data_IF_891641746188
#
_entry.id   IF_891641746188
#
_cell.length_a   1.000
_cell.length_b   1.000
_cell.length_c   1.000
_cell.angle_alpha   90.00
_cell.angle_beta   90.00
_cell.angle_gamma   90.00
#
_symmetry.space_group_name_H-M   'P 1'
#
loop_
_entity.id
_entity.type
_entity.pdbx_description
1 polymer ?
#
# COMPACT_ATOMS: atom_id res chain seq x y z
N UNK A 1 2.08 -28.83 -16.40
CA UNK A 1 1.14 -28.40 -15.73
C UNK A 1 1.19 -28.52 -14.25
N UNK A 2 1.02 -28.30 -13.86
CA UNK A 2 1.05 -28.31 -11.39
C UNK A 2 -0.47 -29.11 -11.27
N UNK A 3 -0.01 -30.08 -10.76
CA UNK A 3 -1.44 -30.78 -10.47
C UNK A 3 -2.06 -30.20 -8.95
N UNK A 4 -1.24 -29.36 -8.37
CA UNK A 4 -1.92 -28.24 -7.16
C UNK A 4 -1.85 -26.72 -7.74
N UNK A 5 -2.91 -25.98 -7.15
CA UNK A 5 -3.09 -24.76 -7.79
C UNK A 5 -1.91 -23.83 -6.46
N UNK A 6 -1.41 -23.01 -7.57
CA UNK A 6 -0.55 -21.83 -6.68
C UNK A 6 -1.38 -20.74 -7.05
N UNK A 7 -1.69 -20.35 -5.49
CA UNK A 7 -2.58 -19.34 -5.42
C UNK A 7 -1.60 -17.98 -5.43
N UNK A 8 -2.28 -16.93 -6.08
CA UNK A 8 -1.53 -15.51 -5.67
C UNK A 8 -1.02 -14.83 -5.67
N UNK A 9 -1.41 -14.82 -3.83
CA UNK A 9 -0.40 -14.47 -3.05
C UNK A 9 -0.48 -15.76 -1.69
N UNK A 10 0.42 -15.82 -0.63
CA UNK A 10 -0.09 -16.19 0.79
C UNK A 10 0.86 -15.82 1.73
N UNK A 11 0.17 -15.67 2.81
CA UNK A 11 1.01 -14.69 4.32
C UNK A 11 1.52 -15.83 4.23
N UNK A 12 3.18 -15.42 4.71
CA UNK A 12 4.02 -15.95 5.26
C UNK A 12 4.30 -16.13 6.72
N UNK A 13 3.30 -17.62 7.28
CA UNK A 13 3.45 -17.10 8.53
C UNK A 13 4.07 -18.09 9.42
N UNK A 14 5.04 -18.03 10.47
CA UNK A 14 5.82 -19.34 11.03
C UNK A 14 4.95 -19.71 12.21
N UNK A 15 5.94 -20.58 13.26
CA UNK A 15 6.02 -20.66 14.73
C UNK A 15 6.16 -19.63 15.86
N UNK A 16 7.08 -18.67 15.12
CA UNK A 16 7.15 -17.32 15.57
C UNK A 16 6.14 -16.28 15.80
N UNK A 17 5.25 -16.52 14.78
CA UNK A 17 4.08 -15.56 14.52
C UNK A 17 3.06 -15.90 15.73
N UNK A 18 3.33 -17.05 15.40
CA UNK A 18 1.95 -17.97 16.19
C UNK A 18 2.29 -17.71 17.33
N UNK A 19 3.35 -17.60 18.46
CA UNK A 19 3.77 -17.62 19.13
C UNK A 19 3.68 -16.08 20.13
N UNK A 20 4.34 -15.36 19.43
CA UNK A 20 4.10 -14.20 19.51
C UNK A 20 2.37 -13.76 19.65
N UNK A 21 1.64 -14.08 19.06
CA UNK A 21 0.12 -14.03 19.12
C UNK A 21 -0.33 -14.60 20.72
N UNK A 22 0.20 -15.75 20.65
CA UNK A 22 -0.66 -16.54 21.88
C UNK A 22 0.41 -16.01 23.00
N UNK A 23 1.38 -15.03 23.29
CA UNK A 23 1.46 -14.84 24.31
C UNK A 23 0.89 -13.34 24.61
N UNK A 24 0.43 -12.99 23.95
CA UNK A 24 -0.83 -11.58 24.41
C UNK A 24 -1.57 -12.41 24.34
N UNK A 25 -2.48 -13.29 24.01
CA UNK A 25 -3.91 -14.03 24.70
C UNK A 25 -3.39 -14.34 25.98
N UNK A 26 -2.12 -15.51 26.00
CA UNK A 26 -2.10 -15.24 27.34
C UNK A 26 -1.65 -14.20 28.65
N UNK A 27 -1.31 -13.32 28.19
CA UNK A 27 -1.17 -11.54 29.50
C UNK A 27 -2.80 -11.28 29.35
N UNK A 28 -3.72 -11.72 28.92
CA UNK A 28 -4.83 -11.08 28.97
C UNK A 28 -5.09 -9.59 28.43
N UNK A 29 -4.06 -9.04 28.16
CA UNK A 29 -3.78 -7.37 27.67
C UNK A 29 -4.17 -7.21 25.88
N UNK A 30 -5.17 -7.48 25.38
CA UNK A 30 -5.80 -7.64 23.61
C UNK A 30 -5.71 -6.78 22.90
N UNK A 31 -6.38 -5.45 23.64
CA UNK A 31 -6.48 -3.71 23.25
C UNK A 31 -5.20 -3.31 23.06
N UNK A 32 -4.93 -1.99 22.62
CA UNK A 32 -4.03 -0.84 22.55
C UNK A 32 -3.30 -1.19 23.48
N UNK A 33 -2.27 -1.23 23.57
CA UNK A 33 -0.95 -1.13 24.29
C UNK A 33 0.44 -1.51 24.09
N UNK A 34 1.39 -2.23 25.23
CA UNK A 34 2.62 -2.60 24.61
C UNK A 34 3.02 -2.85 23.39
N UNK A 35 2.23 -4.12 23.11
CA UNK A 35 3.07 -4.44 21.89
C UNK A 35 2.55 -3.29 20.33
N UNK A 36 1.48 -2.46 20.38
CA UNK A 36 1.52 -1.37 19.56
C UNK A 36 2.16 -0.56 19.69
N UNK A 37 2.93 -0.09 20.98
CA UNK A 37 4.18 1.21 20.97
C UNK A 37 5.25 0.27 20.48
N UNK A 38 5.61 -0.76 20.69
CA UNK A 38 6.83 -1.28 20.65
C UNK A 38 6.29 -1.52 18.70
N UNK A 39 5.21 -1.94 18.30
CA UNK A 39 5.07 -1.80 16.62
C UNK A 39 5.50 -0.20 15.78
N UNK A 40 4.79 0.44 16.50
CA UNK A 40 4.75 2.11 16.24
C UNK A 40 6.64 2.22 16.44
N UNK A 41 7.50 1.72 17.55
CA UNK A 41 8.47 2.01 17.19
C UNK A 41 9.45 1.43 16.60
N UNK A 42 9.33 0.28 16.49
CA UNK A 42 9.97 -0.24 15.61
C UNK A 42 9.74 -0.07 13.58
N UNK A 43 8.46 0.14 13.71
CA UNK A 43 8.32 1.11 11.99
C UNK A 43 9.07 2.09 12.13
N UNK A 44 8.82 2.93 13.15
CA UNK A 44 9.90 4.27 13.37
C UNK A 44 11.14 4.03 12.69
N UNK A 45 11.91 3.06 13.31
CA UNK A 45 12.99 2.50 13.39
C UNK A 45 13.62 2.42 11.80
N UNK A 46 12.44 1.27 11.14
CA UNK A 46 12.90 0.41 9.94
C UNK A 46 12.72 2.22 8.81
N UNK A 47 11.55 3.14 9.21
CA UNK A 47 11.30 4.13 8.34
C UNK A 47 12.52 5.18 8.62
N UNK A 48 12.86 5.32 9.33
CA UNK A 48 13.87 6.63 9.82
C UNK A 48 12.77 8.21 10.41
N UNK A 49 11.86 7.75 10.14
CA UNK A 49 10.88 8.60 11.08
C UNK A 49 10.55 9.00 12.80
N UNK A 50 10.24 9.86 12.70
CA UNK A 50 10.68 10.17 14.13
C UNK A 50 8.96 9.72 15.03
N UNK A 51 7.57 9.33 14.85
CA UNK A 51 6.52 9.26 14.98
C UNK A 51 5.99 7.88 13.51
N UNK A 52 5.64 6.94 14.59
CA UNK A 52 4.58 6.28 14.11
C UNK A 52 3.23 6.02 15.21
N UNK A 53 2.18 5.78 14.18
CA UNK A 53 0.84 6.12 15.12
C UNK A 53 0.12 4.36 14.12
N UNK A 54 -0.11 3.21 14.77
CA UNK A 54 -0.57 2.47 14.47
C UNK A 54 -2.36 2.32 14.49
N UNK A 55 -3.00 1.77 13.30
CA UNK A 55 -4.23 2.02 13.23
C UNK A 55 -4.98 0.59 13.01
N UNK A 56 -6.24 0.27 12.44
CA UNK A 56 -6.99 -0.62 12.45
C UNK A 56 -6.75 -1.28 10.77
N UNK A 57 -6.51 0.13 9.81
CA UNK A 57 -6.67 -0.44 8.61
C UNK A 57 -5.97 0.88 7.76
N UNK A 58 -4.75 0.57 6.67
CA UNK A 58 -4.55 1.81 5.43
C UNK A 58 -5.55 2.75 5.58
N UNK A 59 -6.79 2.33 5.04
CA UNK A 59 -7.79 3.07 5.26
C UNK A 59 -8.34 3.57 5.93
N UNK A 60 -8.37 3.36 6.97
CA UNK A 60 -8.61 4.08 8.76
C UNK A 60 -7.31 5.28 8.47
N UNK A 61 -6.61 4.69 8.13
CA UNK A 61 -5.04 5.66 8.39
C UNK A 61 -5.22 7.19 7.44
N UNK A 62 -5.48 6.75 6.36
CA UNK A 62 -6.02 7.61 5.30
C UNK A 62 -7.03 8.76 5.44
N UNK A 63 -8.41 8.14 6.32
CA UNK A 63 -9.49 8.94 6.65
C UNK A 63 -9.07 10.20 7.75
N UNK A 64 -8.47 9.12 8.47
CA UNK A 64 -7.79 10.00 10.20
C UNK A 64 -7.06 11.23 9.26
N UNK A 65 -6.02 11.10 8.30
CA UNK A 65 -5.33 11.99 7.93
C UNK A 65 -6.18 13.19 7.06
N UNK A 66 -7.21 13.05 6.48
CA UNK A 66 -7.53 13.98 5.90
C UNK A 66 -8.62 14.50 7.12
N UNK A 67 -9.09 14.08 8.09
CA UNK A 67 -9.69 14.64 8.73
C UNK A 67 -8.93 15.55 9.58
N UNK A 68 -7.55 15.52 10.03
CA UNK A 68 -6.83 16.52 11.20
C UNK A 68 -6.06 17.71 9.98
N UNK A 69 -5.94 16.95 8.82
CA UNK A 69 -5.53 17.71 7.92
C UNK A 69 -6.56 18.98 7.46
N UNK A 70 -7.58 18.32 7.88
CA UNK A 70 -8.87 19.61 7.74
C UNK A 70 -9.49 19.84 5.97
N UNK A 71 -9.01 18.57 5.21
CA UNK A 71 -9.66 18.31 4.41
C UNK A 71 -11.05 18.20 4.05
N UNK A 72 -12.04 19.18 3.51
CA UNK A 72 -13.28 19.49 3.14
C UNK A 72 -13.76 19.87 1.88
N UNK A 73 -15.15 19.98 1.22
CA UNK A 73 -16.12 20.30 0.24
C UNK A 73 -15.36 21.96 -0.23
N UNK A 74 -14.97 21.50 -1.29
CA UNK A 74 -14.11 22.44 -2.38
C UNK A 74 -12.83 22.28 -2.49
N UNK A 75 -12.06 21.43 -1.50
CA UNK A 75 -10.70 21.54 -1.19
C UNK A 75 -10.34 19.96 -2.67
N UNK A 76 -9.38 20.48 -3.20
CA UNK A 76 -8.37 19.12 -4.31
C UNK A 76 -7.51 18.18 -3.64
N UNK A 77 -7.87 17.07 -4.00
CA UNK A 77 -6.51 15.66 -3.51
C UNK A 77 -6.29 15.54 -4.84
N UNK A 78 -4.83 15.73 -5.23
CA UNK A 78 -4.08 14.61 -6.10
C UNK A 78 -3.96 13.64 -6.01
N UNK A 79 -4.09 12.32 -6.38
CA UNK A 79 -3.70 11.10 -6.73
C UNK A 79 -3.45 10.52 -7.66
N UNK A 80 -3.39 9.03 -8.09
CA UNK A 80 -3.27 8.71 -9.33
C UNK A 80 -4.57 7.48 -9.83
N UNK A 81 -5.16 7.54 -10.34
CA UNK A 81 -6.05 6.60 -10.66
C UNK A 81 -5.97 5.53 -10.59
N UNK A 82 -4.73 4.57 -10.50
CA UNK A 82 -4.34 3.47 -10.78
C UNK A 82 -3.91 3.29 -9.00
N UNK A 83 -4.58 2.88 -8.80
CA UNK A 83 -4.75 2.68 -7.02
C UNK A 83 -5.93 2.03 -6.32
N UNK A 84 -6.09 1.46 -5.78
CA UNK A 84 -6.95 1.02 -4.74
C UNK A 84 -7.66 1.96 -4.49
N UNK A 85 -9.26 1.72 -4.53
CA UNK A 85 -10.52 2.72 -4.39
C UNK A 85 -9.96 3.50 -3.04
N UNK A 86 -9.47 3.18 -1.93
CA UNK A 86 -9.39 3.86 -0.32
C UNK A 86 -9.45 4.71 -0.09
N UNK A 87 -8.45 5.63 -1.23
CA UNK A 87 -7.52 6.76 -1.29
C UNK A 87 -9.44 7.45 -1.60
N UNK A 88 -9.31 7.34 -2.56
CA UNK A 88 -10.14 7.94 -3.88
C UNK A 88 -11.81 8.46 -2.54
N UNK A 89 -12.10 6.96 -2.28
CA UNK A 89 -13.53 7.02 -1.51
C UNK A 89 -13.16 7.66 -0.45
N UNK A 90 -12.24 7.73 0.10
CA UNK A 90 -12.13 8.78 1.41
C UNK A 90 -11.80 10.43 1.29
N UNK A 91 -11.06 10.33 -0.34
CA UNK A 91 -11.57 11.89 -0.38
C UNK A 91 -13.24 12.23 -0.71
N UNK A 92 -13.57 11.52 -1.19
CA UNK A 92 -15.12 12.06 -1.46
C UNK A 92 -16.01 12.04 -0.60
N UNK A 93 -15.74 11.13 0.68
CA UNK A 93 -16.25 11.10 2.04
C UNK A 93 -16.04 12.19 2.52
N UNK A 94 -15.05 12.85 2.77
CA UNK A 94 -14.36 14.01 3.36
C UNK A 94 -15.11 15.39 2.32
N UNK A 95 -16.13 14.90 1.60
CA UNK A 95 -16.80 16.11 0.67
C UNK A 95 -15.26 16.96 -0.63
N UNK A 96 -14.33 16.28 -0.75
CA UNK A 96 -13.07 17.10 -1.04
C UNK A 96 -13.01 16.35 -2.67
N UNK A 97 -12.73 16.77 -3.80
CA UNK A 97 -13.03 16.13 -5.35
C UNK A 97 -11.27 15.59 -5.52
N UNK A 98 -11.49 14.41 -6.14
CA UNK A 98 -10.54 13.88 -5.85
C UNK A 98 -9.95 14.00 -7.64
N UNK A 99 -8.89 14.61 -7.68
CA UNK A 99 -7.78 15.15 -8.92
C UNK A 99 -6.61 14.08 -9.46
N UNK A 100 -7.37 13.86 -10.30
CA UNK A 100 -6.40 11.96 -10.85
C UNK A 100 -5.19 13.03 -11.40
N UNK A 101 -3.91 12.50 -11.23
CA UNK A 101 -2.74 12.80 -12.11
C UNK A 101 -2.42 11.01 -12.84
N UNK A 102 -1.82 11.59 -14.43
CA UNK A 102 -1.68 10.46 -15.17
C UNK A 102 -0.78 9.82 -14.67
N UNK A 103 -0.62 8.45 -14.94
CA UNK A 103 0.82 7.59 -14.82
C UNK A 103 1.36 7.48 -15.81
N UNK A 104 2.56 7.62 -15.62
CA UNK A 104 3.84 6.89 -16.72
C UNK A 104 3.47 5.89 -17.24
N UNK A 105 3.58 5.40 -18.09
CA UNK A 105 3.12 3.94 -19.30
C UNK A 105 3.83 2.64 -18.50
N UNK A 106 5.03 2.55 -18.20
CA UNK A 106 5.80 1.67 -18.53
C UNK A 106 6.39 1.30 -16.75
N UNK A 107 5.62 2.17 -15.93
CA UNK A 107 6.89 2.26 -14.61
C UNK A 107 5.29 1.78 -13.55
N UNK A 108 4.14 3.14 -14.40
CA UNK A 108 2.85 3.18 -13.42
C UNK A 108 3.08 4.14 -12.25
N UNK A 109 4.12 4.85 -12.31
CA UNK A 109 4.11 6.00 -11.38
C UNK A 109 3.49 7.43 -11.85
N UNK A 110 3.23 8.12 -10.73
CA UNK A 110 3.54 9.50 -11.68
C UNK A 110 4.28 9.97 -11.41
N UNK A 111 4.19 11.30 -12.20
CA UNK A 111 5.20 12.26 -12.53
C UNK A 111 5.44 13.16 -12.01
N UNK A 112 6.56 13.80 -11.75
CA UNK A 112 6.38 15.23 -11.19
C UNK A 112 5.63 16.42 -12.33
N UNK A 113 5.84 15.75 -13.94
CA UNK A 113 5.10 16.78 -14.50
C UNK A 113 3.53 15.96 -14.70
N UNK A 114 3.04 15.34 -13.99
CA UNK A 114 1.55 14.61 -14.38
C UNK A 114 1.00 15.68 -12.76
N UNK A 115 1.93 15.41 -11.79
CA UNK A 115 1.06 16.14 -10.46
C UNK A 115 1.30 17.58 -10.94
N UNK A 116 2.25 18.43 -11.35
CA UNK A 116 2.62 19.53 -11.71
C UNK A 116 1.28 19.90 -12.62
N UNK A 117 0.73 19.46 -13.18
CA UNK A 117 -0.12 19.66 -14.64
C UNK A 117 -1.69 19.71 -13.72
N UNK A 118 -1.76 19.03 -12.56
CA UNK A 118 -3.00 19.04 -11.74
C UNK A 118 -3.39 19.57 -10.61
N UNK A 119 -2.17 20.79 -10.31
CA UNK A 119 -1.92 21.78 -9.14
C UNK A 119 -3.11 23.26 -9.50
N UNK A 120 -3.66 23.13 -8.65
CA UNK A 120 -4.82 24.53 -8.77
C UNK A 120 -4.67 24.78 -7.53
N UNK A 121 -5.21 26.76 -7.21
CA UNK A 121 -5.40 26.97 -6.01
C UNK A 121 -5.94 26.32 -4.82
N UNK A 122 -6.92 25.44 -5.28
CA UNK A 122 -7.63 24.82 -4.63
C UNK A 122 -7.12 23.04 -4.17
N UNK A 123 -5.74 22.32 -4.29
CA UNK A 123 -5.24 21.76 -4.24
C UNK A 123 -4.78 22.06 -2.62
N UNK A 124 -4.97 20.87 -1.68
CA UNK A 124 -4.64 20.99 -0.49
C UNK A 124 -3.92 19.82 0.16
N UNK A 125 -3.47 18.86 -0.72
CA UNK A 125 -2.77 17.40 -0.54
C UNK A 125 -2.60 17.08 -1.80
N UNK A 126 -1.57 16.34 -1.72
CA UNK A 126 -1.19 15.33 -3.26
C UNK A 126 -0.76 13.98 -2.09
N UNK A 127 -1.38 12.57 -2.64
CA UNK A 127 -1.03 11.77 -2.50
C UNK A 127 -0.62 10.70 -3.00
N UNK A 128 0.84 10.73 -3.81
CA UNK A 128 1.30 9.67 -4.69
C UNK A 128 1.23 7.70 -4.42
N UNK A 129 1.66 6.95 -4.79
CA UNK A 129 1.44 5.60 -4.78
C UNK A 129 2.53 4.74 -5.01
N UNK A 130 3.42 4.65 -3.94
CA UNK A 130 4.30 3.83 -4.18
C UNK A 130 3.84 2.17 -5.10
N UNK A 131 3.67 2.00 -6.34
CA UNK A 131 3.04 0.97 -6.71
C UNK A 131 3.74 -0.32 -6.80
N UNK A 132 3.02 -1.48 -6.66
CA UNK A 132 3.87 -2.80 -6.41
C UNK A 132 5.09 -3.37 -5.58
N UNK A 133 5.28 -1.88 -4.94
CA UNK A 133 6.32 -1.47 -3.52
C UNK A 133 7.89 -1.20 -4.66
N UNK A 134 7.60 -0.52 -5.84
CA UNK A 134 8.58 0.37 -5.90
C UNK A 134 8.52 1.79 -6.06
N UNK A 135 9.41 2.89 -5.73
CA UNK A 135 9.44 4.10 -5.22
C UNK A 135 8.91 5.00 -6.77
N UNK A 136 8.22 6.17 -6.63
CA UNK A 136 7.99 7.14 -7.61
C UNK A 136 8.92 8.15 -6.85
N UNK A 137 9.45 9.01 -7.84
CA UNK A 137 10.28 10.40 -7.49
C UNK A 137 9.78 11.13 -6.81
N UNK A 138 10.31 10.68 -5.47
CA UNK A 138 10.03 11.53 -4.16
C UNK A 138 10.18 13.09 -4.34
N UNK A 139 11.41 13.10 -4.62
CA UNK A 139 12.53 14.69 -4.56
C UNK A 139 11.67 15.10 -5.62
N UNK A 140 11.36 14.58 -7.14
CA UNK A 140 10.57 15.39 -8.20
C UNK A 140 8.88 16.29 -7.85
N UNK A 141 8.30 15.24 -7.14
CA UNK A 141 7.43 15.39 -6.91
C UNK A 141 7.23 16.93 -5.61
N UNK A 142 8.01 16.58 -4.43
CA UNK A 142 8.06 17.33 -3.65
C UNK A 142 8.45 18.96 -4.24
N UNK A 143 9.05 18.88 -4.95
CA UNK A 143 9.46 20.05 -5.62
C UNK A 143 7.97 20.73 -6.52
N UNK A 144 7.99 20.05 -6.87
CA UNK A 144 6.61 20.55 -7.95
C UNK A 144 5.65 21.31 -7.13
N UNK A 145 4.88 20.70 -6.04
CA UNK A 145 4.34 20.72 -5.16
C UNK A 145 4.53 21.31 -3.59
N UNK A 146 5.56 22.03 -3.57
CA UNK A 146 6.06 23.07 -3.52
C UNK A 146 5.71 23.31 -1.69
N UNK A 147 4.15 24.32 -1.02
CA UNK A 147 4.16 23.84 -0.37
C UNK A 147 3.05 23.23 0.07
N UNK A 148 2.16 22.94 -0.95
CA UNK A 148 1.40 21.55 -0.88
C UNK A 148 1.70 20.14 -0.01
N UNK A 149 1.56 19.65 0.98
CA UNK A 149 2.07 18.39 1.89
C UNK A 149 1.77 17.15 0.92
N UNK A 150 2.68 16.10 0.93
CA UNK A 150 2.90 15.68 0.25
C UNK A 150 2.41 14.33 1.29
N UNK A 151 1.87 12.87 0.98
CA UNK A 151 1.06 11.74 2.02
C UNK A 151 1.70 10.78 0.62
N UNK A 152 3.04 10.01 1.51
CA UNK A 152 2.97 8.93 0.25
C UNK A 152 2.06 7.70 0.78
N UNK A 153 1.81 6.90 -0.01
CA UNK A 153 0.77 5.84 0.15
C UNK A 153 2.18 4.65 -0.35
N UNK A 154 2.47 4.63 0.87
CA UNK A 154 3.26 3.29 0.99
C UNK A 154 2.95 2.06 1.29
N UNK A 155 1.39 1.69 1.29
CA UNK A 155 1.02 0.29 1.40
C UNK A 155 1.40 -0.58 0.08
N UNK A 156 2.28 -0.65 -0.38
CA UNK A 156 3.02 -1.90 -0.78
C UNK A 156 4.42 -1.95 -0.61
N UNK A 157 4.41 -0.77 0.18
CA UNK A 157 6.41 -0.06 0.13
C UNK A 157 6.93 -0.48 1.51
N UNK A 158 6.73 -1.11 1.94
CA UNK A 158 7.71 -2.30 3.44
C UNK A 158 8.81 -2.69 3.09
N UNK A 159 10.03 -2.04 3.19
CA UNK A 159 11.63 -2.44 3.13
C UNK A 159 11.63 -1.58 1.76
N UNK A 160 11.08 -0.41 0.95
CA UNK A 160 11.05 0.05 -0.32
C UNK A 160 12.01 1.31 0.24
N UNK A 161 13.05 1.51 -0.31
CA UNK A 161 14.36 2.71 -0.27
C UNK A 161 14.60 3.45 -1.24
N UNK A 162 14.68 4.76 -1.37
CA UNK A 162 14.57 5.47 -2.20
C UNK A 162 15.92 6.65 -1.87
N UNK A 163 16.83 6.48 -2.92
CA UNK A 163 18.33 7.18 -2.45
C UNK A 163 18.77 6.47 -1.19
N UNK A 164 18.66 5.49 -0.85
CA UNK A 164 19.16 4.64 -0.08
C UNK A 164 18.83 5.30 1.51
N UNK A 165 17.66 5.99 1.76
CA UNK A 165 16.62 5.98 2.69
C UNK A 165 15.51 5.15 2.43
N UNK A 166 14.75 4.75 3.32
CA UNK A 166 13.61 4.26 3.75
C UNK A 166 12.52 4.97 3.18
N UNK A 167 11.51 4.77 2.08
CA UNK A 167 9.98 5.47 1.93
C UNK A 167 9.77 6.06 3.43
N UNK A 168 8.74 6.82 3.30
CA UNK A 168 8.32 7.78 4.55
C UNK A 168 9.21 8.50 5.84
N UNK A 169 10.57 8.00 5.71
CA UNK A 169 11.87 9.00 6.19
C UNK A 169 11.72 10.31 6.38
N UNK A 170 11.18 10.95 4.92
CA UNK A 170 11.54 12.27 5.44
C UNK A 170 9.74 12.93 5.44
N UNK A 171 8.96 12.48 4.79
CA UNK A 171 7.62 12.57 4.74
C UNK A 171 6.82 12.24 5.41
N UNK A 172 5.12 12.57 5.78
CA UNK A 172 4.03 11.61 5.85
C UNK A 172 4.09 10.67 5.29
N UNK A 173 3.85 9.18 5.45
CA UNK A 173 3.66 7.57 4.99
C UNK A 173 2.38 6.70 5.59
N UNK A 174 1.66 6.55 4.64
CA UNK A 174 0.91 5.34 5.38
C UNK A 174 1.26 3.61 5.12
N UNK A 175 0.82 3.41 5.72
CA UNK A 175 1.47 1.71 5.46
C UNK A 175 0.35 0.72 5.33
N UNK A 176 0.21 -0.18 5.16
CA UNK A 176 -0.92 -0.85 5.11
C UNK A 176 -0.24 -2.54 5.08
N UNK A 177 -1.13 -3.33 6.31
CA UNK A 177 -0.74 -4.44 6.88
C UNK A 177 -1.79 -5.50 6.96
N UNK A 178 -2.65 -5.39 5.82
CA UNK A 178 -3.42 -6.35 5.46
C UNK A 178 -2.60 -7.33 4.88
N UNK A 179 -3.59 -8.93 5.06
CA UNK A 179 -2.80 -10.45 4.93
C UNK A 179 -2.05 -10.50 3.91
N UNK A 180 -2.34 -9.65 2.39
CA UNK A 180 -1.86 -9.89 1.05
C UNK A 180 -0.41 -8.98 1.28
N UNK A 181 0.36 -8.55 2.56
CA UNK A 181 0.95 -7.23 2.16
C UNK A 181 2.35 -8.10 2.82
N UNK A 182 3.43 -7.54 2.35
CA UNK A 182 5.22 -8.25 2.29
C UNK A 182 4.84 -8.57 3.94
N UNK A 183 4.59 -7.86 5.05
CA UNK A 183 4.69 -8.17 6.37
C UNK A 183 2.99 -7.91 6.62
N UNK A 184 1.82 -8.98 7.57
CA UNK A 184 0.62 -8.44 7.72
C UNK A 184 0.48 -8.73 9.52
N UNK A 185 -0.35 -7.96 9.37
CA UNK A 185 -0.87 -7.98 11.13
C UNK A 185 -2.80 -8.57 11.09
N UNK A 186 -2.66 -9.08 9.64
CA UNK A 186 -4.27 -9.68 9.71
C UNK A 186 -5.03 -8.44 9.12
N UNK A 187 -5.22 -7.71 9.66
CA UNK A 187 -5.77 -6.24 8.91
C UNK A 187 -5.04 -5.31 9.92
N UNK A 188 -4.64 -4.06 9.34
CA UNK A 188 -3.46 -3.43 9.89
C UNK A 188 -3.12 -1.81 8.74
N UNK A 189 -2.74 -0.64 9.78
CA UNK A 189 -2.28 0.14 8.90
C UNK A 189 -1.20 0.92 9.86
N UNK A 190 -0.52 2.10 9.44
CA UNK A 190 0.15 2.59 10.11
C UNK A 190 0.67 4.09 9.60
N UNK A 191 0.24 5.26 9.98
CA UNK A 191 1.23 6.31 9.64
C UNK A 191 2.41 6.80 10.54
N UNK A 192 3.71 7.33 9.93
CA UNK A 192 5.03 7.55 10.14
C UNK A 192 4.96 9.17 9.75
N UNK A 193 5.55 10.12 10.58
CA UNK A 193 5.37 11.48 10.14
C UNK A 193 6.70 11.57 10.87
N UNK A 194 7.22 13.21 10.69
CA UNK A 194 8.15 13.68 11.47
C UNK A 194 7.34 14.88 12.35
N UNK A 195 6.29 14.83 11.75
CA UNK A 195 5.47 16.37 12.48
C UNK A 195 4.95 15.53 13.94
N UNK A 196 5.43 15.98 15.62
CA UNK A 196 4.61 15.76 16.77
C UNK A 196 3.50 15.86 16.79
N UNK A 197 2.52 16.99 16.09
CA UNK A 197 1.68 17.55 16.38
C UNK A 197 0.44 16.93 15.51
N UNK A 198 0.66 16.34 14.44
CA UNK A 198 -0.28 16.14 13.21
C UNK A 198 0.15 14.54 14.09
N UNK A 199 1.08 13.63 14.67
CA UNK A 199 1.41 12.32 15.62
C UNK A 199 0.04 12.20 16.20
N UNK A 200 0.10 13.68 17.24
CA UNK A 200 -0.46 13.80 18.75
C UNK A 200 -1.86 13.56 18.23
N UNK A 201 -2.36 14.47 17.05
CA UNK A 201 -3.63 14.66 16.90
C UNK A 201 -4.29 13.17 16.69
N UNK A 202 -4.03 12.59 15.46
CA UNK A 202 -3.69 10.78 14.96
C UNK A 202 -3.87 10.25 16.27
N UNK A 203 -3.20 9.95 17.47
CA UNK A 203 -3.76 9.35 18.49
C UNK A 203 -5.03 9.69 19.40
N UNK A 204 -5.20 11.25 19.25
CA UNK A 204 -6.95 11.46 19.72
C UNK A 204 -7.88 10.76 19.02
N UNK A 205 -7.89 11.14 17.51
CA UNK A 205 -8.69 10.75 16.87
C UNK A 205 -9.07 9.67 16.32
N UNK A 206 -8.13 8.62 16.24
CA UNK A 206 -7.87 7.19 16.71
C UNK A 206 -9.19 6.57 17.64
N UNK A 207 -9.06 7.62 18.52
CA UNK A 207 -9.71 6.72 19.74
C UNK A 207 -10.76 7.91 20.60
N UNK A 208 -11.59 7.80 19.89
CA UNK A 208 -12.77 8.58 20.74
C UNK A 208 -12.65 10.21 20.98
N UNK A 209 -11.38 10.89 20.54
CA UNK A 209 -11.17 12.33 20.69
C UNK A 209 -10.41 12.20 21.89
N UNK A 210 -10.30 11.36 22.68
CA UNK A 210 -9.67 11.15 24.33
C UNK A 210 -8.56 11.51 24.00
N UNK A 211 -7.85 12.23 25.12
CA UNK A 211 -6.33 12.39 25.19
C UNK A 211 -5.26 11.17 25.85
N UNK A 212 -6.13 9.92 26.48
CA UNK A 212 -5.00 10.21 27.38
C UNK A 212 -6.23 8.14 26.99
N UNK A 213 -5.27 6.98 26.15
CA UNK A 213 -5.52 6.28 25.99
C UNK A 213 -5.99 5.02 27.19
N UNK A 214 -6.27 3.55 26.63
CA UNK A 214 -6.58 2.36 27.86
C UNK A 214 -5.67 2.08 28.60
N UNK A 215 -4.36 2.09 28.52
CA UNK A 215 -3.14 1.58 29.05
C UNK A 215 -2.39 2.50 29.14
N UNK A 216 -2.36 3.88 29.17
CA UNK A 216 -1.75 5.04 30.23
C UNK A 216 -2.82 5.79 31.24
N UNK A 217 -4.21 5.26 31.05
CA UNK A 217 -5.03 5.16 32.10
C UNK A 217 -4.79 3.92 33.10
N UNK A 218 -4.65 2.88 32.92
CA UNK A 218 -4.51 1.72 33.36
C UNK A 218 -2.94 2.56 34.44
N UNK A 219 -1.84 2.74 33.78
CA UNK A 219 -0.54 2.69 34.40
C UNK A 219 -0.56 4.17 35.04
N UNK A 220 -0.96 4.79 34.72
CA UNK A 220 -0.82 5.61 35.28
C UNK A 220 -2.51 6.69 36.77
N UNK A 221 -2.86 5.51 36.41
CA UNK A 221 -4.23 5.40 38.00
C UNK A 221 -5.19 6.27 36.72
N UNK A 222 -6.41 5.58 37.02
CA UNK A 222 -7.71 6.21 35.94
C UNK A 222 -8.13 7.52 36.51
N UNK A 223 -7.69 8.20 35.72
CA UNK A 223 -8.06 9.91 35.25
C UNK A 223 -9.48 9.64 35.57
N UNK A 224 -10.46 9.84 36.62
CA UNK A 224 -11.88 9.47 36.50
C UNK A 224 -12.95 10.32 35.70
N UNK A 225 -12.28 11.07 35.06
CA UNK A 225 -12.96 11.53 33.70
C UNK A 225 -11.90 11.51 32.37
N UNK A 226 -11.88 10.80 31.49
CA UNK A 226 -11.35 10.88 29.92
C UNK A 226 -12.59 12.28 29.58
N UNK A 227 -12.02 13.49 28.79
CA UNK A 227 -12.50 14.58 28.21
C UNK A 227 -12.56 14.25 27.01
N UNK A 228 -13.70 14.22 26.27
CA UNK A 228 -13.68 13.96 24.52
C UNK A 228 -12.93 15.60 24.08
N UNK A 229 -12.26 15.68 23.58
CA UNK A 229 -12.12 17.51 23.10
C UNK A 229 -12.61 17.04 21.31
N UNK A 230 -12.71 16.16 20.51
CA UNK A 230 -12.94 16.22 19.53
C UNK A 230 -13.74 15.18 19.22
N UNK A 231 -14.97 14.46 18.36
CA UNK A 231 -15.69 13.33 18.05
C UNK A 231 -14.47 12.69 17.23
N UNK A 232 -13.81 11.74 17.78
CA UNK A 232 -12.95 10.60 16.95
C UNK A 232 -13.64 9.41 16.73
N UNK A 233 -12.97 8.21 16.37
CA UNK A 233 -13.53 7.50 15.83
C UNK A 233 -12.55 6.30 16.50
N UNK A 234 -12.81 4.87 16.43
CA UNK A 234 -11.95 3.74 16.80
C UNK A 234 -11.49 3.00 15.65
N UNK A 235 -10.37 3.43 15.64
CA UNK A 235 -9.64 2.54 14.77
C UNK A 235 -7.85 2.33 15.03
N UNK A 236 -7.99 1.96 16.44
CA UNK A 236 -6.64 1.68 16.96
C UNK A 236 -6.23 0.19 16.46
N UNK A 237 -5.16 -0.39 16.36
CA UNK A 237 -5.15 -1.71 16.18
C UNK A 237 -4.87 -2.16 18.07
N UNK A 238 -5.24 -3.42 17.73
CA UNK A 238 -4.84 -4.52 18.83
C UNK A 238 -3.52 -4.91 19.15
N UNK A 239 -3.19 -5.26 20.54
CA UNK A 239 -1.97 -6.23 20.35
C UNK A 239 -1.71 -7.31 20.18
N UNK A 240 -2.73 -7.81 20.01
CA UNK A 240 -2.94 -9.00 18.87
C UNK A 240 -2.40 -8.98 17.53
N UNK A 241 -2.85 -8.15 17.53
CA UNK A 241 -2.45 -7.52 15.69
C UNK A 241 -0.80 -7.25 15.40
N UNK A 242 -0.69 -6.04 16.56
CA UNK A 242 0.28 -5.81 16.69
C UNK A 242 1.57 -6.42 16.94
N UNK A 243 1.44 -7.82 17.69
CA UNK A 243 2.51 -8.86 17.74
C UNK A 243 2.81 -9.54 16.85
N UNK A 244 1.79 -10.11 15.76
CA UNK A 244 1.93 -10.56 14.69
C UNK A 244 2.91 -9.85 14.04
N UNK A 245 2.38 -8.48 13.47
CA UNK A 245 3.20 -7.60 12.46
C UNK A 245 4.98 -7.22 13.70
N UNK A 246 4.95 -7.46 14.81
CA UNK A 246 6.43 -7.05 15.32
C UNK A 246 6.89 -8.26 14.87
N UNK A 247 6.28 -9.30 15.30
CA UNK A 247 7.72 -10.80 14.49
C UNK A 247 7.44 -10.73 13.72
N UNK A 248 6.91 -10.41 12.25
CA UNK A 248 6.78 -10.52 11.16
C UNK A 248 8.19 -9.67 10.62
N UNK A 249 8.35 -8.26 11.08
CA UNK A 249 8.95 -7.17 11.01
C UNK A 249 10.45 -7.60 11.07
N UNK A 250 10.39 -8.45 12.10
CA UNK A 250 12.29 -9.00 12.45
C UNK A 250 12.59 -9.85 10.78
N UNK A 251 11.30 -10.07 10.42
CA UNK A 251 11.89 -11.15 9.09
C UNK A 251 12.42 -10.24 7.48
N UNK A 252 11.63 -8.60 7.90
CA UNK A 252 11.43 -7.87 6.91
C UNK A 252 12.28 -8.12 5.47
N UNK A 253 13.58 -8.11 5.98
CA UNK A 253 14.98 -8.29 5.34
C UNK A 253 14.75 -9.69 4.03
N UNK A 254 14.57 -10.41 5.27
CA UNK A 254 14.47 -12.03 4.80
C UNK A 254 13.34 -12.29 3.56
N UNK A 255 12.38 -11.93 4.03
CA UNK A 255 11.10 -11.47 2.86
C UNK A 255 11.31 -10.82 1.68
N UNK A 256 11.60 -9.71 1.48
CA UNK A 256 11.97 -9.26 0.67
C UNK A 256 12.96 -9.47 -0.42
N UNK A 257 14.30 -10.21 0.57
CA UNK A 257 15.12 -10.66 -0.58
C UNK A 257 15.16 -12.25 -1.00
N UNK A 258 13.86 -13.00 -0.55
CA UNK A 258 13.16 -14.07 -0.85
C UNK A 258 12.21 -13.33 -2.40
N UNK A 259 11.59 -12.39 -2.09
CA UNK A 259 10.66 -11.83 -3.44
C UNK A 259 11.45 -11.23 -4.13
N UNK A 260 12.48 -10.93 -4.35
CA UNK A 260 13.34 -10.31 -5.05
C UNK A 260 14.25 -11.37 -5.87
N UNK A 261 14.62 -12.41 -5.30
CA UNK A 261 14.79 -13.68 -5.86
C UNK A 261 13.89 -14.92 -6.92
N UNK A 262 12.49 -14.04 -6.75
CA UNK A 262 11.62 -14.59 -7.76
C UNK A 262 11.30 -13.88 -8.53
N UNK A 263 11.06 -11.94 -8.51
CA UNK A 263 11.00 -11.67 -9.32
C UNK A 263 12.04 -11.37 -9.91
N UNK A 264 13.65 -11.59 -9.80
CA UNK A 264 14.32 -11.94 -10.97
C UNK A 264 14.43 -12.84 -11.86
N UNK A 265 14.24 -14.08 -11.15
CA UNK A 265 14.00 -15.12 -11.76
C UNK A 265 12.41 -15.15 -12.97
N UNK A 266 11.36 -14.30 -12.50
CA UNK A 266 10.30 -13.76 -13.79
C UNK A 266 11.02 -12.78 -14.85
N UNK A 267 11.98 -11.89 -14.33
CA UNK A 267 12.10 -11.09 -15.73
C UNK A 267 13.15 -12.21 -16.49
N UNK A 268 14.23 -12.78 -15.77
CA UNK A 268 15.24 -13.81 -16.98
C UNK A 268 14.14 -14.71 -17.82
N UNK A 269 13.01 -15.31 -17.05
CA UNK A 269 12.36 -16.29 -18.20
C UNK A 269 11.24 -15.80 -18.65
N UNK A 270 10.81 -14.40 -18.76
CA UNK A 270 10.12 -13.88 -19.40
C UNK A 270 10.79 -12.89 -20.94
N UNK A 271 11.89 -12.75 -20.73
CA UNK A 271 13.05 -12.24 -21.72
C UNK A 271 12.69 -12.93 -23.18
N UNK A 272 12.03 -11.97 -23.90
CA UNK A 272 11.52 -12.47 -25.15
C UNK A 272 9.87 -13.14 -25.59
N UNK A 273 9.90 -12.89 -24.84
CA UNK A 273 8.13 -13.23 -24.21
C UNK A 273 7.68 -11.84 -24.71
N UNK A 274 6.96 -11.19 -25.82
CA UNK A 274 6.70 -9.90 -26.39
C UNK A 274 5.16 -9.87 -25.88
N UNK A 275 4.23 -10.90 -25.95
CA UNK A 275 3.11 -10.92 -25.38
C UNK A 275 2.89 -10.58 -24.11
N UNK A 276 4.07 -10.78 -22.50
CA UNK A 276 3.79 -10.95 -21.76
C UNK A 276 4.87 -9.73 -20.62
N UNK A 277 5.19 -9.21 -20.94
CA UNK A 277 6.13 -7.80 -20.46
C UNK A 277 5.80 -7.53 -18.93
N UNK A 278 7.01 -7.53 -18.35
CA UNK A 278 7.37 -7.13 -17.06
C UNK A 278 6.79 -5.64 -16.90
N UNK A 279 6.81 -4.86 -15.66
CA UNK A 279 6.97 -3.62 -15.99
C UNK A 279 8.33 -3.04 -15.78
N UNK A 280 8.75 -1.69 -16.51
CA UNK A 280 9.80 -1.02 -16.41
C UNK A 280 10.18 -0.56 -14.65
N UNK A 281 11.36 -0.59 -14.65
CA UNK A 281 11.65 -0.17 -13.66
C UNK A 281 12.17 1.53 -13.29
N UNK A 282 11.37 2.07 -12.44
CA UNK A 282 11.86 4.11 -12.44
C UNK A 282 13.29 4.21 -13.00
N UNK A 283 13.37 4.98 -13.99
CA UNK A 283 14.44 5.42 -13.79
C UNK A 283 15.06 6.95 -13.28
N UNK A 284 16.19 7.60 -13.69
CA UNK A 284 16.69 8.37 -12.85
C UNK A 284 16.93 8.74 -11.43
N UNK A 285 17.11 8.12 -10.70
CA UNK A 285 17.14 7.42 -9.15
C UNK A 285 17.76 6.23 -8.74
N UNK A 286 18.31 6.36 -7.71
CA UNK A 286 18.75 4.81 -7.09
C UNK A 286 17.20 4.16 -6.54
N UNK A 287 16.71 3.38 -6.48
CA UNK A 287 16.04 2.61 -5.21
C UNK A 287 15.95 1.38 -5.27
N UNK A 288 15.44 0.89 -4.04
CA UNK A 288 15.12 -0.80 -3.70
C UNK A 288 14.39 -1.50 -3.46
N UNK A 289 13.79 -2.03 -4.40
CA UNK A 289 11.97 -2.30 -4.27
C UNK A 289 11.93 -3.57 -3.30
N UNK A 290 10.76 -3.19 -2.74
CA UNK A 290 10.27 -4.53 -1.92
C UNK A 290 9.97 -5.63 -2.42
N UNK A 291 9.32 -5.47 -3.99
CA UNK A 291 8.53 -6.49 -4.53
C UNK A 291 7.37 -6.96 -3.88
N UNK A 292 5.97 -6.07 -3.64
CA UNK A 292 5.09 -6.36 -3.14
C UNK A 292 4.01 -7.09 -3.90
N UNK A 293 3.93 -6.96 -5.45
CA UNK A 293 3.78 -7.24 -6.61
C UNK A 293 4.96 -7.28 -7.76
N UNK A 294 4.43 -8.81 -8.36
CA UNK A 294 5.39 -8.95 -10.04
C UNK A 294 3.81 -8.44 -10.80
N UNK A 295 3.97 -7.32 -11.36
CA UNK A 295 3.42 -6.96 -12.24
C UNK A 295 3.63 -7.01 -13.85
N UNK A 296 2.83 -7.46 -15.05
CA UNK A 296 2.90 -7.77 -16.09
C UNK A 296 2.09 -7.32 -17.34
N UNK A 297 2.28 -6.41 -18.32
CA UNK A 297 1.43 -6.08 -19.32
C UNK A 297 1.34 -7.21 -20.65
N UNK A 298 -0.11 -7.77 -20.37
CA UNK A 298 -0.74 -8.89 -21.30
C UNK A 298 -0.77 -7.65 -22.68
N UNK A 299 -0.23 -8.16 -23.81
CA UNK A 299 -0.41 -7.33 -25.10
C UNK A 299 -0.32 -8.35 -25.86
N UNK A 300 -1.77 -9.18 -25.98
CA UNK A 300 -1.60 -10.33 -26.98
C UNK A 300 -2.94 -10.11 -28.24
N UNK A 301 -2.89 -10.80 -29.56
CA UNK A 301 -3.81 -10.20 -30.40
C UNK A 301 -4.54 -11.58 -30.03
N UNK A 302 -3.56 -12.96 -29.46
CA UNK A 302 -5.26 -13.68 -29.47
C UNK A 302 -6.09 -13.81 -28.16
N UNK A 303 -4.94 -13.21 -26.69
CA UNK A 303 -6.11 -12.93 -25.33
C UNK A 303 -5.95 -11.44 -24.87
N UNK A 304 -7.10 -11.20 -24.45
CA UNK A 304 -6.78 -10.23 -23.84
C UNK A 304 -6.73 -10.59 -22.36
N UNK A 305 -6.27 -9.47 -21.47
CA UNK A 305 -6.10 -9.75 -20.50
C UNK A 305 -6.82 -10.62 -19.22
N UNK A 306 -8.29 -10.63 -19.69
CA UNK A 306 -9.08 -11.52 -18.62
C UNK A 306 -9.14 -12.71 -19.34
N UNK A 307 -9.46 -13.16 -20.17
CA UNK A 307 -9.14 -14.31 -20.86
C UNK A 307 -8.02 -14.87 -20.31
N UNK A 308 -6.62 -14.35 -20.83
CA UNK A 308 -5.73 -14.55 -19.93
C UNK A 308 -5.20 -15.08 -18.88
N UNK A 309 -5.95 -14.22 -18.11
CA UNK A 309 -6.19 -14.75 -16.09
C UNK A 309 -6.86 -16.03 -16.10
N UNK A 310 -7.63 -16.20 -16.94
CA UNK A 310 -8.99 -17.34 -17.24
C UNK A 310 -8.35 -18.60 -17.30
N UNK A 311 -7.10 -18.39 -18.60
CA UNK A 311 -6.69 -19.65 -19.19
C UNK A 311 -5.36 -19.85 -18.09
N UNK A 312 -4.89 -18.75 -17.55
CA UNK A 312 -3.99 -19.34 -16.13
C UNK A 312 -4.57 -20.00 -15.32
N UNK A 313 -5.29 -19.44 -14.66
CA UNK A 313 -6.44 -20.47 -13.93
C UNK A 313 -6.74 -22.27 -14.72
N UNK A 314 -6.88 -21.79 -15.44
CA UNK A 314 -7.21 -23.51 -15.80
C UNK A 314 -6.12 -24.66 -15.77
N UNK A 315 -4.41 -23.55 -16.20
CA UNK A 315 -3.38 -24.23 -15.92
C UNK A 315 -2.83 -24.45 -14.34
N UNK A 316 -3.81 -24.03 -13.53
CA UNK A 316 -3.98 -24.04 -11.57
C UNK A 316 -2.72 -22.90 -11.37
N UNK A 317 -2.65 -21.80 -12.18
CA UNK A 317 -1.60 -20.63 -11.68
C UNK A 317 -3.04 -19.27 -11.30
N UNK A 318 -3.02 -18.84 -9.84
CA UNK A 318 -3.98 -17.99 -9.36
C UNK A 318 -2.82 -16.52 -10.03
N UNK A 319 -3.58 -15.72 -10.47
CA UNK A 319 -3.40 -14.07 -10.87
C UNK A 319 -4.50 -13.46 -10.12
N UNK A 320 -3.95 -11.76 -9.87
CA UNK A 320 -4.38 -11.04 -9.33
C UNK A 320 -4.45 -9.41 -10.40
N UNK A 321 -5.41 -8.88 -10.41
CA UNK A 321 -5.78 -7.32 -10.75
C UNK A 321 -5.52 -6.15 -10.20
N UNK A 322 -4.41 -5.61 -9.96
CA UNK A 322 -4.04 -4.85 -9.47
C UNK A 322 -3.24 -3.31 -10.45
N UNK A 323 -4.26 -2.35 -10.55
CA UNK A 323 -5.99 -2.31 -10.59
C UNK A 323 -7.12 -1.74 -11.46
N UNK A 324 -8.20 -2.21 -11.28
CA UNK A 324 -9.10 -1.28 -12.39
C UNK A 324 -8.90 0.33 -11.81
N UNK A 325 -9.02 1.39 -12.72
CA UNK A 325 -8.22 2.22 -12.74
C UNK A 325 -9.83 2.74 -12.19
N UNK A 326 -9.83 3.84 -10.65
CA UNK A 326 -10.51 4.22 -9.83
C UNK A 326 -11.51 5.35 -10.89
N UNK A 327 -11.13 5.81 -11.83
CA UNK A 327 -12.02 6.94 -12.79
C UNK A 327 -12.91 6.46 -13.48
N UNK A 328 -13.09 5.04 -13.71
CA UNK A 328 -13.62 4.54 -14.35
C UNK A 328 -14.56 3.42 -13.79
N UNK A 329 -14.69 2.65 -12.33
CA UNK A 329 -15.33 2.73 -11.51
C UNK A 329 -16.82 3.29 -11.89
N UNK A 330 -17.88 2.64 -11.50
CA UNK A 330 -19.55 3.08 -11.77
C UNK A 330 -19.60 4.19 -11.18
N UNK A 331 -19.60 4.55 -9.87
CA UNK A 331 -19.75 5.58 -9.08
C UNK A 331 -19.30 7.16 -9.53
N UNK A 332 -18.00 6.78 -9.86
CA UNK A 332 -17.39 8.09 -10.35
C UNK A 332 -17.62 8.40 -11.74
N UNK A 333 -17.50 7.39 -12.55
CA UNK A 333 -17.98 7.70 -13.73
C UNK A 333 -19.62 8.43 -13.79
N UNK A 334 -20.54 7.85 -13.03
CA UNK A 334 -22.00 8.05 -12.88
C UNK A 334 -22.34 9.45 -12.06
N UNK A 335 -21.64 9.42 -10.95
CA UNK A 335 -21.86 10.59 -9.99
C UNK A 335 -20.95 11.70 -9.99
N UNK A 336 -19.81 12.13 -10.20
CA UNK A 336 -18.67 12.66 -10.67
C UNK A 336 -18.43 12.98 -12.36
N UNK A 337 -18.94 12.33 -13.01
CA UNK A 337 -18.50 12.78 -14.72
C UNK A 337 -17.18 12.45 -15.40
N UNK A 338 -16.04 11.52 -14.33
CA UNK A 338 -15.57 10.67 -14.84
C UNK A 338 -15.81 9.59 -16.22
N UNK A 339 -14.38 9.84 -16.99
CA UNK A 339 -14.78 8.93 -18.30
C UNK A 339 -13.68 8.34 -19.13
N UNK A 340 -13.69 7.06 -20.00
CA UNK A 340 -12.60 6.79 -20.83
C UNK A 340 -11.91 8.28 -21.75
N UNK A 341 -11.03 8.29 -21.93
CA UNK A 341 -10.02 9.25 -22.63
C UNK A 341 -9.37 10.54 -21.96
N UNK A 342 -10.08 10.28 -20.79
CA UNK A 342 -9.22 11.51 -19.62
C UNK A 342 -7.66 10.84 -19.22
N UNK A 343 -7.53 9.58 -18.92
CA UNK A 343 -6.49 9.50 -18.82
C UNK A 343 -5.79 8.10 -19.52
N UNK A 344 -5.15 7.94 -20.80
CA UNK A 344 -4.69 7.01 -21.57
C UNK A 344 -3.82 6.35 -21.11
N UNK A 345 -2.80 6.30 -20.39
CA UNK A 345 -1.82 5.29 -20.30
C UNK A 345 -2.48 4.89 -18.97
N UNK A 346 -2.96 5.27 -18.04
CA UNK A 346 -3.75 5.03 -16.96
C UNK A 346 -5.06 3.69 -17.18
N UNK A 347 -6.26 4.16 -18.53
CA UNK A 347 -6.76 3.23 -18.88
C UNK A 347 -5.91 1.91 -19.82
N UNK A 348 -4.86 2.50 -20.50
CA UNK A 348 -4.56 1.25 -21.22
C UNK A 348 -3.44 0.62 -20.07
N UNK A 349 -2.95 0.74 -19.18
CA UNK A 349 -2.75 -0.25 -18.15
C UNK A 349 -3.65 -1.01 -17.40
N UNK A 350 -4.39 -0.16 -16.95
CA UNK A 350 -5.73 -0.58 -16.57
C UNK A 350 -7.03 -2.38 -17.15
N UNK A 351 -6.31 -1.97 -18.53
CA UNK A 351 -6.83 -2.74 -19.30
C UNK A 351 -6.04 -4.25 -19.56
N UNK A 352 -4.96 -4.11 -19.52
CA UNK A 352 -3.97 -5.21 -19.47
C UNK A 352 -3.01 -5.30 -18.74
N UNK A 353 -3.02 -4.96 -17.31
CA UNK A 353 -2.17 -5.39 -16.41
C UNK A 353 -2.80 -6.89 -15.69
N UNK A 354 -1.92 -7.55 -15.21
CA UNK A 354 -2.41 -8.95 -14.25
C UNK A 354 -0.67 -8.77 -13.40
N UNK A 355 -1.51 -9.48 -11.96
CA UNK A 355 -0.52 -9.59 -11.13
C UNK A 355 0.12 -11.33 -11.13
N UNK A 356 1.14 -12.00 -11.81
CA UNK A 356 1.72 -12.82 -10.95
C UNK A 356 1.86 -13.34 -9.31
N UNK A 357 1.87 -14.70 -9.63
CA UNK A 357 2.30 -15.33 -8.07
C UNK A 357 3.26 -14.46 -7.47
N UNK A 358 3.02 -14.15 -6.26
CA UNK A 358 4.83 -13.74 -5.93
C UNK A 358 4.30 -13.57 -4.23
N UNK A 359 5.17 -14.58 -3.58
CA UNK A 359 4.86 -14.73 -2.06
C UNK A 359 5.96 -15.16 -1.72
N UNK A 360 6.80 -15.26 0.09
CA UNK A 360 8.11 -16.00 0.51
C UNK A 360 8.00 -17.01 -0.02
N UNK A 361 7.00 -17.94 0.45
CA UNK A 361 7.05 -19.71 0.54
C UNK A 361 7.07 -20.06 -1.18
N UNK A 362 7.16 -19.27 -2.09
CA UNK A 362 7.42 -20.00 -3.50
C UNK A 362 8.65 -20.36 -3.61
N UNK A 363 9.19 -21.58 -4.16
CA UNK A 363 10.49 -21.50 -4.72
C UNK A 363 10.13 -21.15 -6.03
N UNK A 364 11.61 -21.10 -6.43
CA UNK A 364 11.95 -20.43 -7.90
C UNK A 364 11.33 -21.90 -9.06
N UNK A 365 11.46 -22.99 -8.99
CA UNK A 365 10.59 -23.67 -9.54
C UNK A 365 8.74 -23.79 -9.58
N UNK A 366 8.29 -22.56 -8.62
CA UNK A 366 7.04 -22.33 -8.84
C UNK A 366 7.11 -21.16 -10.17
N UNK A 367 8.24 -20.41 -9.83
CA UNK A 367 8.23 -19.39 -11.02
C UNK A 367 8.21 -19.76 -13.16
N UNK A 368 9.11 -20.97 -12.67
CA UNK A 368 9.37 -21.53 -14.07
C UNK A 368 7.97 -22.42 -14.26
N UNK A 369 7.22 -22.48 -13.49
CA UNK A 369 6.12 -23.41 -13.79
C UNK A 369 5.00 -22.30 -14.64
N UNK A 370 4.99 -20.98 -13.93
CA UNK A 370 3.86 -19.89 -14.34
C UNK A 370 4.52 -19.96 -15.75
N UNK A 371 5.95 -19.43 -16.27
CA UNK A 371 6.09 -18.91 -16.83
C UNK A 371 6.05 -20.12 -18.02
N UNK A 372 5.91 -21.41 -17.78
CA UNK A 372 5.49 -22.34 -18.98
C UNK A 372 4.02 -22.50 -19.25
N UNK A 373 3.51 -22.04 -18.37
CA UNK A 373 1.72 -21.84 -18.26
C UNK A 373 1.71 -20.70 -19.19
N UNK A 374 2.37 -19.95 -18.80
CA UNK A 374 2.17 -18.73 -19.49
C UNK A 374 2.68 -18.40 -21.34
N UNK A 375 3.77 -19.03 -21.59
CA UNK A 375 3.93 -19.64 -22.89
C UNK A 375 3.02 -20.73 -23.53
N UNK A 376 2.74 -21.81 -22.49
CA UNK A 376 1.11 -22.50 -23.25
C UNK A 376 0.10 -21.72 -23.79
N UNK A 377 -0.32 -20.93 -22.93
CA UNK A 377 -1.75 -20.13 -23.37
C UNK A 377 -1.54 -19.37 -24.43
N UNK A 378 -0.41 -18.85 -24.62
CA UNK A 378 -0.34 -18.17 -25.64
C UNK A 378 -0.13 -18.59 -27.00
N UNK A 379 0.19 -19.68 -26.89
CA UNK A 379 0.15 -20.33 -28.36
C UNK A 379 -1.29 -20.73 -29.06
#
# INVERSE_FOLDING_TARGET
MRNEFLPFTRPDVNDDDINAVAEVLRSGWLTNGPKNAEFERKICELSGASEGVALASATAAMHLLLQVMNISPGDEVITPSMTWVSIVNMVVLAGATPVFAEIDRDTMMVTPESVAACITPRTKLIIPVHFAGAAFDIDGVRKVAGAIPVVEDAAHAVGTYYKGRHIGCDNTAIYSFHAIKNITTGEGGMVTTNDSKLAALLRQWKFHGIVVDAFDRENRGRAPQAEVTYPGYKYNLTDICAALGVSQLERIEAINAKRTALAMRYRELLTGVDEVMPLVDPVGYEFKHSWHLFVVRVVSKKLDRDAFMAALKAENIGSGLHFRCAHLQRYYREEMGFRRGMLPNTEFNSDHICSLPLFPDMRLEDVDDVVAAIRKVLI
#
